data_IF_169737656358
#
_entry.id   IF_169737656358
#
_cell.length_a   1.000
_cell.length_b   1.000
_cell.length_c   1.000
_cell.angle_alpha   90.00
_cell.angle_beta   90.00
_cell.angle_gamma   90.00
#
_symmetry.space_group_name_H-M   'P 1'
#
loop_
_entity.id
_entity.type
_entity.pdbx_description
1 polymer ?
#
# COMPACT_ATOMS: atom_id res chain seq x y z
N UNK A 1 5.93 -21.13 -34.59
CA UNK A 1 6.66 -19.63 -34.96
C UNK A 1 5.45 -18.86 -33.81
N UNK A 2 5.49 -19.20 -32.36
CA UNK A 2 6.09 -18.14 -31.40
C UNK A 2 5.94 -16.61 -31.71
N UNK A 3 4.69 -16.35 -31.13
CA UNK A 3 5.28 -15.84 -29.50
C UNK A 3 4.01 -16.12 -28.23
N UNK A 4 4.57 -16.93 -27.26
CA UNK A 4 3.80 -16.35 -26.28
C UNK A 4 4.02 -15.18 -25.69
N UNK A 5 3.39 -14.22 -25.54
CA UNK A 5 3.27 -12.81 -25.07
C UNK A 5 3.31 -12.34 -23.56
N UNK A 6 3.09 -13.89 -23.14
CA UNK A 6 3.07 -13.79 -21.48
C UNK A 6 4.74 -14.64 -21.29
N UNK A 7 5.61 -13.81 -21.20
CA UNK A 7 7.08 -14.55 -20.44
C UNK A 7 6.86 -14.72 -18.80
N UNK A 8 6.66 -16.49 -19.18
CA UNK A 8 7.43 -17.30 -18.01
C UNK A 8 8.35 -16.50 -17.10
N UNK A 9 8.57 -15.57 -17.00
CA UNK A 9 9.44 -15.41 -15.81
C UNK A 9 8.37 -15.48 -14.27
N UNK A 10 8.99 -16.20 -13.21
CA UNK A 10 8.38 -17.03 -12.12
C UNK A 10 8.61 -14.90 -11.37
N UNK A 11 7.54 -14.34 -11.71
CA UNK A 11 7.58 -12.58 -11.32
C UNK A 11 7.16 -13.23 -9.73
N UNK A 12 8.42 -12.98 -8.94
CA UNK A 12 8.42 -13.23 -7.63
C UNK A 12 6.97 -12.24 -6.82
N UNK A 13 5.74 -12.75 -6.73
CA UNK A 13 4.61 -11.60 -6.57
C UNK A 13 4.23 -11.77 -5.20
N UNK A 14 5.21 -10.45 -5.18
CA UNK A 14 5.44 -9.70 -3.87
C UNK A 14 4.53 -8.66 -3.57
N UNK A 15 3.72 -9.01 -2.45
CA UNK A 15 2.63 -7.60 -2.20
C UNK A 15 3.46 -6.89 -0.84
N UNK A 16 3.70 -5.55 -0.92
CA UNK A 16 3.35 -4.78 0.47
C UNK A 16 3.07 -4.14 0.65
N UNK A 17 3.06 -4.41 1.94
CA UNK A 17 1.69 -4.17 3.55
C UNK A 17 2.37 -3.07 3.85
N UNK A 18 1.90 -1.88 3.69
CA UNK A 18 2.71 -0.39 4.10
C UNK A 18 1.46 -0.25 5.38
N UNK A 19 2.58 -0.08 6.58
CA UNK A 19 1.88 -0.30 8.19
C UNK A 19 1.96 1.10 8.32
N UNK A 20 0.76 2.15 8.59
CA UNK A 20 0.22 3.23 8.95
C UNK A 20 0.38 2.98 10.58
N UNK A 21 0.27 2.00 11.41
CA UNK A 21 0.25 1.91 12.62
C UNK A 21 -0.92 1.41 13.23
N UNK A 22 -1.66 0.58 12.70
CA UNK A 22 -2.86 -0.17 12.77
C UNK A 22 -2.62 -1.49 13.11
N UNK A 23 -3.53 -2.00 13.94
CA UNK A 23 -3.09 -3.38 14.13
C UNK A 23 -4.23 -4.71 12.96
N UNK A 24 -4.38 -3.93 12.19
CA UNK A 24 -4.58 -4.82 10.50
C UNK A 24 -3.50 -5.28 9.46
N UNK A 25 -2.45 -4.21 9.99
CA UNK A 25 -1.04 -4.79 8.77
C UNK A 25 -0.85 -6.52 8.64
N UNK A 26 -0.74 -6.99 9.99
CA UNK A 26 -0.32 -8.02 9.92
C UNK A 26 -1.85 -9.29 9.60
N UNK A 27 -2.76 -8.68 10.03
CA UNK A 27 -4.25 -9.43 9.07
C UNK A 27 -3.96 -9.39 7.52
N UNK A 28 -3.72 -7.90 7.19
CA UNK A 28 -4.05 -8.35 5.75
C UNK A 28 -2.82 -8.72 4.97
N UNK A 29 -1.33 -8.59 5.74
CA UNK A 29 -0.15 -9.68 4.96
C UNK A 29 -0.45 -11.42 5.07
N UNK A 30 -1.60 -11.45 5.91
CA UNK A 30 -1.83 -13.33 6.44
C UNK A 30 -2.68 -13.22 5.37
N UNK A 31 -3.93 -12.71 5.18
CA UNK A 31 -4.93 -12.92 3.85
C UNK A 31 -4.41 -13.19 2.77
N UNK A 32 -2.85 -12.05 2.25
CA UNK A 32 -2.14 -12.11 1.07
C UNK A 32 -1.90 -13.59 1.18
N UNK A 33 -0.74 -14.47 2.04
CA UNK A 33 -0.27 -15.51 2.10
C UNK A 33 -1.42 -16.53 1.95
N UNK A 34 -2.70 -16.24 2.73
CA UNK A 34 -3.64 -17.03 2.54
C UNK A 34 -3.92 -17.52 0.84
N UNK A 35 -3.65 -16.12 0.41
CA UNK A 35 -4.21 -16.51 -1.38
C UNK A 35 -3.05 -17.47 -2.42
N UNK A 36 -2.00 -17.62 -1.57
CA UNK A 36 -0.61 -18.42 -2.07
C UNK A 36 0.21 -16.90 -2.57
N UNK A 37 0.46 -15.60 -2.29
CA UNK A 37 1.58 -14.78 -2.43
C UNK A 37 1.74 -14.25 -1.39
N UNK A 38 3.28 -14.15 -1.73
CA UNK A 38 4.15 -13.64 -0.68
C UNK A 38 4.12 -11.98 -0.44
N UNK A 39 4.19 -11.80 1.05
CA UNK A 39 4.03 -10.41 1.18
C UNK A 39 4.87 -10.32 2.61
N UNK A 40 5.16 -9.21 2.36
CA UNK A 40 6.43 -7.96 3.34
C UNK A 40 5.80 -7.33 3.76
N UNK A 41 5.43 -6.84 5.36
CA UNK A 41 5.07 -5.99 6.12
C UNK A 41 6.07 -5.22 6.18
N UNK A 42 6.05 -3.06 5.59
CA UNK A 42 7.19 -2.44 5.39
C UNK A 42 6.53 -1.11 6.02
N UNK A 43 7.85 -0.66 6.38
CA UNK A 43 7.27 0.81 7.36
C UNK A 43 6.88 2.18 5.92
N UNK A 44 6.04 2.87 6.33
CA UNK A 44 5.40 3.97 5.69
C UNK A 44 6.73 4.84 5.47
N UNK A 45 7.87 5.23 6.05
CA UNK A 45 8.91 5.53 6.26
C UNK A 45 9.71 5.58 5.32
N UNK A 46 9.11 4.05 4.58
CA UNK A 46 10.84 3.91 3.58
C UNK A 46 10.30 4.63 2.17
N UNK A 47 11.52 5.47 1.50
CA UNK A 47 11.39 5.74 0.10
C UNK A 47 11.18 5.20 -0.96
N UNK A 48 10.87 5.45 -2.49
CA UNK A 48 10.59 5.23 -3.22
C UNK A 48 11.46 4.22 -4.13
N UNK A 49 13.00 4.64 -3.68
CA UNK A 49 14.12 4.19 -4.40
C UNK A 49 13.69 2.32 -3.52
N UNK A 50 13.77 2.41 -1.99
CA UNK A 50 13.51 1.08 -1.13
C UNK A 50 12.70 0.61 -1.59
N UNK A 51 10.99 1.13 -2.19
CA UNK A 51 10.09 0.53 -2.84
C UNK A 51 10.51 -0.33 -3.66
N UNK A 52 11.12 0.13 -4.98
CA UNK A 52 11.39 -0.03 -6.30
C UNK A 52 12.16 -1.35 -6.22
N UNK A 53 13.49 -1.16 -4.85
CA UNK A 53 14.41 -2.21 -5.20
C UNK A 53 13.95 -3.53 -4.85
N UNK A 54 12.35 -3.33 -3.21
CA UNK A 54 11.98 -4.55 -3.30
C UNK A 54 10.74 -5.62 -4.22
N UNK A 55 11.14 -4.82 -5.64
CA UNK A 55 10.47 -4.62 -7.02
C UNK A 55 9.09 -5.79 -6.77
N UNK A 56 7.72 -4.84 -5.81
CA UNK A 56 6.92 -5.33 -5.89
C UNK A 56 6.07 -5.39 -7.02
N UNK A 57 4.89 -6.50 -6.85
CA UNK A 57 4.10 -6.14 -8.25
C UNK A 57 2.49 -5.95 -7.46
N UNK A 58 2.68 -5.73 -6.31
CA UNK A 58 1.57 -4.63 -5.65
C UNK A 58 1.83 -3.99 -4.31
N UNK A 59 0.85 -2.86 -4.23
CA UNK A 59 1.23 -2.10 -2.94
C UNK A 59 -0.10 -2.06 -2.01
N UNK A 60 -0.18 -2.59 -0.60
CA UNK A 60 -1.15 -2.91 -0.02
C UNK A 60 -1.45 -1.35 1.35
N UNK A 61 -1.71 -0.30 1.16
CA UNK A 61 -1.64 0.32 1.97
C UNK A 61 -2.90 0.32 3.44
N UNK A 62 -2.24 -0.34 4.49
CA UNK A 62 -3.34 -0.60 5.23
C UNK A 62 -4.32 0.85 6.01
N UNK A 63 -5.30 0.32 7.05
CA UNK A 63 -5.36 1.63 7.79
C UNK A 63 -4.64 1.58 8.86
N UNK A 64 -4.72 2.40 9.75
CA UNK A 64 -4.06 3.55 10.28
C UNK A 64 -4.96 3.66 11.59
N UNK A 65 -4.94 4.06 12.96
CA UNK A 65 -5.19 4.35 14.08
C UNK A 65 -6.19 5.50 13.89
N UNK A 66 -5.93 6.94 13.06
CA UNK A 66 -6.46 8.26 13.14
C UNK A 66 -7.11 8.35 11.95
N UNK A 67 -7.25 9.67 12.01
CA UNK A 67 -7.87 10.23 10.18
C UNK A 67 -6.52 11.28 9.99
N UNK A 68 -6.57 11.22 8.53
CA UNK A 68 -5.10 11.62 8.00
C UNK A 68 -5.31 13.35 7.86
N UNK A 69 -6.49 13.74 8.56
CA UNK A 69 -6.69 14.93 8.69
C UNK A 69 -6.11 15.44 9.65
N UNK A 70 -5.03 15.45 10.59
CA UNK A 70 -4.57 15.37 11.71
C UNK A 70 -2.95 15.87 12.08
N UNK A 71 -2.61 16.92 12.85
CA UNK A 71 -1.34 16.91 12.40
C UNK A 71 -0.23 15.86 12.60
N UNK A 72 0.67 15.60 12.08
CA UNK A 72 1.46 14.52 12.23
C UNK A 72 1.04 13.28 11.13
N UNK A 73 -0.34 13.25 11.11
CA UNK A 73 -0.72 12.20 10.32
C UNK A 73 0.46 11.54 9.77
N UNK A 74 0.68 10.06 9.84
CA UNK A 74 1.31 9.28 8.36
C UNK A 74 1.50 9.46 7.27
N UNK A 75 2.25 9.79 6.07
CA UNK A 75 2.29 9.39 4.91
C UNK A 75 3.04 9.02 4.41
N UNK A 76 3.26 8.89 2.89
CA UNK A 76 3.66 8.03 1.88
C UNK A 76 4.46 9.12 1.23
N UNK A 77 6.43 8.87 1.07
CA UNK A 77 6.70 9.67 -0.06
C UNK A 77 5.35 9.55 -1.46
N UNK A 78 5.18 10.82 -2.03
CA UNK A 78 4.63 10.61 -2.95
C UNK A 78 5.03 10.00 -4.21
N UNK A 79 6.64 10.06 -4.45
CA UNK A 79 7.29 9.60 -5.35
C UNK A 79 6.38 7.98 -5.74
N UNK A 80 6.18 6.75 -4.60
CA UNK A 80 5.72 5.74 -4.79
C UNK A 80 4.08 5.61 -5.69
N UNK A 81 3.54 6.36 -5.50
CA UNK A 81 2.25 6.57 -6.69
C UNK A 81 2.93 6.22 -8.46
N UNK A 82 4.39 7.02 -8.89
CA UNK A 82 4.93 6.95 -9.91
C UNK A 82 5.59 5.52 -10.23
N UNK A 83 5.62 4.74 -9.66
CA UNK A 83 6.13 3.38 -9.64
C UNK A 83 5.63 2.22 -10.56
N UNK A 84 4.41 2.62 -11.09
CA UNK A 84 4.14 2.09 -12.15
C UNK A 84 2.67 0.32 -11.88
N UNK A 85 3.25 0.82 -10.74
CA UNK A 85 2.39 -0.26 -9.61
C UNK A 85 1.13 -0.25 -9.02
N UNK A 86 0.45 -1.49 -8.71
CA UNK A 86 -1.28 -1.59 -8.70
C UNK A 86 -1.32 -1.19 -6.79
N UNK A 87 -2.04 0.19 -6.61
CA UNK A 87 -1.85 0.43 -5.02
C UNK A 87 -3.31 -0.03 -5.08
N UNK A 88 -3.55 -0.68 -3.30
CA UNK A 88 -4.85 -0.67 -2.74
C UNK A 88 -4.57 -0.04 -1.47
N UNK A 89 -5.44 1.37 -1.00
CA UNK A 89 -6.21 1.68 -0.03
C UNK A 89 -6.77 1.16 0.70
N UNK A 90 -6.81 0.84 2.09
CA UNK A 90 -7.41 -0.06 3.04
C UNK A 90 -8.04 1.15 4.21
N UNK A 91 -9.12 1.85 3.94
CA UNK A 91 -9.68 2.68 5.55
C UNK A 91 -8.89 4.29 5.22
N UNK A 92 -7.41 4.33 6.10
CA UNK A 92 -6.84 5.59 6.17
C UNK A 92 -5.39 5.08 5.02
N UNK A 93 -5.37 4.62 4.14
CA UNK A 93 -4.88 3.95 2.81
C UNK A 93 -5.68 4.76 1.73
N UNK A 94 -6.76 4.62 1.73
CA UNK A 94 -7.94 4.87 1.11
C UNK A 94 -8.01 6.32 1.37
N UNK A 95 -7.97 6.97 2.13
CA UNK A 95 -7.97 8.40 2.98
C UNK A 95 -6.80 9.29 2.10
N UNK A 96 -5.38 8.73 2.80
CA UNK A 96 -4.37 8.83 2.31
C UNK A 96 -4.47 9.14 0.70
N UNK A 97 -4.66 8.18 -0.27
CA UNK A 97 -4.44 8.10 -1.38
C UNK A 97 -5.29 9.43 -2.07
N UNK A 98 -6.58 10.00 -1.40
CA UNK A 98 -7.60 10.53 -1.79
C UNK A 98 -6.52 12.00 -1.85
N UNK A 99 -6.14 12.39 -0.45
CA UNK A 99 -5.64 13.70 0.14
C UNK A 99 -4.69 13.69 -1.00
N UNK A 100 -3.46 13.08 -0.76
CA UNK A 100 -2.35 13.33 -1.89
C UNK A 100 -2.64 13.12 -3.22
N UNK A 101 -3.68 12.80 -4.08
CA UNK A 101 -3.92 13.14 -5.38
C UNK A 101 -4.81 14.14 -5.82
N UNK A 102 -4.82 14.86 -4.90
CA UNK A 102 -5.82 16.35 -4.62
C UNK A 102 -7.32 16.53 -4.47
N UNK A 103 -7.46 15.28 -4.05
CA UNK A 103 -9.29 14.95 -3.40
C UNK A 103 -9.00 15.35 -1.90
N UNK A 104 -10.58 15.18 -1.81
CA UNK A 104 -10.91 16.14 -0.21
C UNK A 104 -10.95 14.89 0.87
N UNK A 105 -10.92 14.54 1.45
CA UNK A 105 -11.34 13.66 3.12
C UNK A 105 -11.95 14.41 4.25
N UNK A 106 -13.63 14.30 4.03
CA UNK A 106 -13.80 15.30 5.49
C UNK A 106 -14.28 14.25 6.41
N UNK A 107 -13.99 14.57 7.62
CA UNK A 107 -13.49 13.97 8.90
C UNK A 107 -15.13 14.26 9.15
N UNK A 108 -16.05 12.99 9.82
CA UNK A 108 -16.78 12.96 10.67
C UNK A 108 -16.74 13.05 12.00
N UNK A 109 -17.93 13.97 12.38
CA UNK A 109 -17.91 14.80 13.86
C UNK A 109 -18.42 13.69 15.04
N UNK A 110 -18.72 12.34 13.98
CA UNK A 110 -19.31 11.23 14.98
C UNK A 110 -18.42 10.21 15.22
N UNK A 111 -17.46 9.64 15.72
CA UNK A 111 -17.27 8.69 15.97
C UNK A 111 -18.16 7.82 16.29
N UNK A 112 -18.29 6.02 15.77
CA UNK A 112 -19.27 5.33 16.51
C UNK A 112 -18.92 5.18 18.21
#
# INVERSE_FOLDING_TARGET
MSSNLFGTAESNKRILVVDFGAQYAQLIARRVRESNVYSEIVSHDLDAESFADLKPSGIIFSGGPTSVNVEGAPKIDPAIYDLGVPILGICYGAQLIAQQNGGSVEGNEKGE
#
